data_IF_644522960594
#
_entry.id   IF_644522960594
#
_cell.length_a   1.000
_cell.length_b   1.000
_cell.length_c   1.000
_cell.angle_alpha   90.00
_cell.angle_beta   90.00
_cell.angle_gamma   90.00
#
_symmetry.space_group_name_H-M   'P 1'
#
loop_
_entity.id
_entity.type
_entity.pdbx_description
1 polymer ?
#
# COMPACT_ATOMS: atom_id res chain seq x y z
N UNK A 1 -25.75 67.81 -15.86
CA UNK A 1 -25.30 66.68 -15.94
C UNK A 1 -25.15 65.80 -15.10
N UNK A 2 -26.30 64.36 -15.12
CA UNK A 2 -26.51 63.55 -14.30
C UNK A 2 -25.50 62.42 -14.49
N UNK A 3 -24.70 62.57 -13.39
CA UNK A 3 -23.82 60.85 -12.87
C UNK A 3 -24.91 59.90 -12.88
N UNK A 4 -24.79 59.02 -13.80
CA UNK A 4 -25.47 57.56 -13.14
C UNK A 4 -24.27 56.63 -12.57
N UNK A 5 -24.47 56.32 -11.17
CA UNK A 5 -23.67 55.04 -10.62
C UNK A 5 -24.07 53.84 -10.73
N UNK A 6 -23.19 52.97 -11.52
CA UNK A 6 -23.17 52.02 -11.56
C UNK A 6 -23.23 50.67 -10.39
N UNK A 7 -23.87 49.66 -10.20
CA UNK A 7 -23.85 48.82 -8.82
C UNK A 7 -22.37 47.89 -8.72
N UNK A 8 -21.98 47.79 -7.81
CA UNK A 8 -21.34 46.61 -7.79
C UNK A 8 -21.51 45.41 -8.87
N UNK A 9 -20.55 44.20 -9.12
CA UNK A 9 -20.69 43.46 -9.40
C UNK A 9 -21.29 42.10 -8.68
N UNK A 10 -22.20 41.49 -7.96
CA UNK A 10 -22.11 40.51 -7.33
C UNK A 10 -20.95 39.58 -7.70
N UNK A 11 -20.05 38.81 -6.62
CA UNK A 11 -19.15 37.67 -6.52
C UNK A 11 -19.80 36.32 -6.42
N UNK A 12 -19.82 35.54 -7.85
CA UNK A 12 -19.64 34.32 -8.03
C UNK A 12 -19.54 33.32 -6.87
N UNK A 13 -20.96 32.56 -6.15
CA UNK A 13 -20.73 31.75 -4.84
C UNK A 13 -19.29 30.86 -5.01
N UNK A 14 -18.53 30.59 -4.47
CA UNK A 14 -17.45 29.61 -3.94
C UNK A 14 -17.99 27.98 -4.77
N UNK A 15 -17.62 27.59 -5.52
CA UNK A 15 -17.58 25.99 -5.86
C UNK A 15 -17.90 25.69 -4.84
N UNK A 16 -18.92 24.88 -4.63
CA UNK A 16 -19.53 23.56 -3.91
C UNK A 16 -18.68 22.72 -4.46
N UNK A 17 -17.28 22.08 -3.87
CA UNK A 17 -16.27 20.84 -3.78
C UNK A 17 -17.87 19.59 -4.08
N UNK A 18 -18.61 19.18 -4.61
CA UNK A 18 -19.36 18.06 -4.63
C UNK A 18 -18.44 16.65 -4.12
N UNK A 19 -18.78 16.26 -3.14
CA UNK A 19 -18.56 14.82 -3.01
C UNK A 19 -17.95 13.93 -4.10
N UNK A 20 -17.54 13.02 -4.15
CA UNK A 20 -17.22 11.59 -5.20
C UNK A 20 -18.32 11.21 -4.40
N UNK A 21 -19.17 10.74 -5.26
CA UNK A 21 -20.36 9.88 -4.77
C UNK A 21 -19.53 8.33 -4.69
N UNK A 22 -19.52 8.02 -3.51
CA UNK A 22 -19.14 6.23 -3.75
C UNK A 22 -19.72 6.00 -3.68
N UNK A 23 -20.09 5.12 -4.83
CA UNK A 23 -20.83 3.81 -5.33
C UNK A 23 -21.77 3.24 -4.05
N UNK A 24 -22.94 3.31 -3.90
CA UNK A 24 -23.72 2.95 -2.59
C UNK A 24 -24.14 1.59 -2.48
N UNK A 25 -22.90 0.43 -3.40
CA UNK A 25 -23.16 -0.86 -2.62
C UNK A 25 -21.68 -1.48 -3.33
N UNK A 26 -20.71 -0.96 -2.22
CA UNK A 26 -19.10 -1.17 -2.31
C UNK A 26 -19.09 -1.88 -1.18
N UNK A 27 -18.40 -2.75 -1.32
CA UNK A 27 -17.36 -3.48 -0.37
C UNK A 27 -15.64 -3.60 -0.14
N UNK A 28 -15.27 -3.73 1.03
CA UNK A 28 -13.93 -3.66 1.76
C UNK A 28 -13.20 -5.09 1.22
N UNK A 29 -12.43 -5.50 0.32
CA UNK A 29 -11.48 -6.62 0.18
C UNK A 29 -10.45 -5.93 0.92
N UNK A 30 -9.51 -7.29 1.46
CA UNK A 30 -8.56 -7.02 2.10
C UNK A 30 -8.00 -8.54 1.43
N UNK A 31 -6.51 -8.25 0.46
CA UNK A 31 -5.24 -9.36 0.39
C UNK A 31 -4.64 -9.45 1.26
N UNK A 32 -4.52 -10.81 1.28
CA UNK A 32 -3.10 -11.18 2.21
C UNK A 32 -2.24 -12.70 2.28
N UNK A 33 -1.66 -12.79 3.28
CA UNK A 33 -0.67 -14.17 3.07
C UNK A 33 -1.29 -14.63 4.91
N UNK A 34 -0.80 -16.10 4.52
CA UNK A 34 -0.60 -16.96 5.89
C UNK A 34 0.79 -16.83 6.43
N UNK A 35 1.33 -17.36 7.40
CA UNK A 35 2.58 -18.35 7.82
C UNK A 35 4.19 -17.38 6.66
N UNK A 36 4.28 -17.94 6.14
CA UNK A 36 5.35 -17.72 5.33
C UNK A 36 5.55 -17.24 3.80
N UNK A 37 3.81 -17.49 2.97
CA UNK A 37 3.26 -17.06 1.67
C UNK A 37 3.76 -18.18 0.98
N UNK A 38 3.71 -19.41 1.42
CA UNK A 38 3.92 -20.82 0.75
C UNK A 38 2.79 -20.75 0.20
N UNK A 39 1.43 -21.35 0.71
CA UNK A 39 0.73 -21.43 0.48
C UNK A 39 -0.41 -20.47 -0.90
N UNK A 40 -0.28 -19.46 -0.52
CA UNK A 40 -0.15 -18.12 -1.20
C UNK A 40 -1.51 -17.29 -0.98
N UNK A 41 -2.22 -16.90 -2.15
CA UNK A 41 -3.18 -15.78 -1.65
C UNK A 41 -4.25 -15.77 -1.21
N UNK A 42 -4.88 -15.26 -0.09
CA UNK A 42 -5.99 -15.16 0.59
C UNK A 42 -6.38 -13.88 0.81
N UNK A 43 -8.23 -13.96 0.55
CA UNK A 43 -8.77 -12.77 0.38
C UNK A 43 -9.96 -12.63 1.56
N UNK A 44 -10.46 -11.94 2.54
CA UNK A 44 -11.18 -11.30 3.18
C UNK A 44 -12.22 -10.33 3.04
N UNK A 45 -13.22 -9.72 3.30
CA UNK A 45 -14.06 -9.27 3.28
C UNK A 45 -14.71 -8.65 4.75
N UNK A 46 -15.29 -7.16 4.25
CA UNK A 46 -15.81 -6.20 5.35
C UNK A 46 -16.76 -5.83 4.35
N UNK A 47 -18.26 -5.60 5.77
CA UNK A 47 -19.12 -4.67 4.69
C UNK A 47 -19.25 -3.53 5.56
N UNK A 48 -18.33 -3.44 7.08
CA UNK A 48 -18.30 -2.21 7.62
C UNK A 48 -16.68 -1.66 8.09
N UNK A 49 -15.92 -2.31 7.19
CA UNK A 49 -14.32 -2.16 7.34
C UNK A 49 -13.87 -2.13 8.58
N UNK A 50 -14.32 -2.83 9.79
CA UNK A 50 -14.04 -3.48 11.28
C UNK A 50 -14.38 -4.41 11.44
N UNK A 51 -15.52 -5.32 11.00
CA UNK A 51 -15.42 -6.98 10.91
C UNK A 51 -14.91 -7.38 9.68
N UNK A 52 -13.79 -8.25 9.41
CA UNK A 52 -13.84 -9.09 8.35
C UNK A 52 -13.74 -10.49 8.49
N UNK A 53 -14.22 -11.01 7.37
CA UNK A 53 -14.59 -12.28 7.08
C UNK A 53 -13.80 -13.18 6.05
N UNK A 54 -12.97 -14.19 6.51
CA UNK A 54 -12.12 -15.04 5.29
C UNK A 54 -13.01 -15.39 3.97
N UNK A 55 -12.79 -15.29 2.83
CA UNK A 55 -13.70 -15.72 1.85
C UNK A 55 -12.68 -17.75 1.49
N UNK A 56 -13.45 -18.14 0.42
CA UNK A 56 -12.76 -19.42 0.43
C UNK A 56 -12.84 -20.47 2.05
N UNK A 57 -13.48 -20.35 2.86
CA UNK A 57 -13.11 -20.98 4.36
C UNK A 57 -11.94 -20.88 4.72
N UNK A 58 -11.55 -19.63 4.83
CA UNK A 58 -9.76 -19.45 4.83
C UNK A 58 -8.40 -19.56 3.77
N UNK A 59 -9.17 -20.72 3.19
CA UNK A 59 -8.30 -21.66 2.20
C UNK A 59 -7.77 -20.60 1.53
N UNK A 60 -6.38 -20.75 0.98
CA UNK A 60 -5.71 -19.65 -0.49
C UNK A 60 -6.80 -20.09 -1.87
N UNK A 61 -6.17 -19.03 -2.44
CA UNK A 61 -7.54 -19.11 -3.34
C UNK A 61 -6.52 -19.10 -4.96
N UNK A 62 -4.92 -18.65 -4.68
CA UNK A 62 -3.92 -18.50 -5.96
C UNK A 62 -2.35 -19.37 -5.06
N UNK A 63 -2.10 -20.46 -5.41
CA UNK A 63 -1.34 -20.69 -5.09
C UNK A 63 0.35 -20.24 -6.08
N UNK A 64 1.60 -20.00 -5.63
CA UNK A 64 2.41 -19.20 -5.83
C UNK A 64 3.22 -20.30 -7.16
N UNK A 65 3.55 -19.79 -7.79
CA UNK A 65 4.92 -20.30 -9.15
C UNK A 65 5.71 -18.84 -9.20
N UNK A 66 5.89 -18.27 -9.25
CA UNK A 66 6.42 -16.91 -9.70
C UNK A 66 8.04 -16.98 -8.71
N UNK A 67 8.65 -17.02 -9.08
CA UNK A 67 10.33 -16.40 -8.25
C UNK A 67 10.29 -18.07 -8.13
N UNK A 68 11.94 -17.63 -7.43
CA UNK A 68 12.94 -19.35 -6.94
C UNK A 68 11.91 -20.06 -5.97
N UNK A 69 12.09 -19.31 -4.46
CA UNK A 69 11.30 -19.60 -3.54
C UNK A 69 9.76 -19.38 -3.76
N UNK A 70 9.18 -19.23 -4.63
CA UNK A 70 7.34 -19.60 -4.51
C UNK A 70 6.86 -19.22 -3.59
N UNK A 71 6.82 -17.70 -2.90
CA UNK A 71 6.66 -17.25 -2.23
C UNK A 71 5.46 -16.31 -2.44
N UNK A 72 4.30 -15.64 -1.70
CA UNK A 72 3.18 -14.95 -2.19
C UNK A 72 3.23 -14.16 -0.93
N UNK A 73 3.79 -13.30 -0.46
CA UNK A 73 4.32 -12.56 0.86
C UNK A 73 3.35 -10.73 0.35
N UNK A 74 2.78 -10.50 1.72
CA UNK A 74 2.52 -8.79 1.01
C UNK A 74 1.85 -8.32 -0.10
N UNK A 75 1.17 -9.55 -0.65
CA UNK A 75 -0.04 -9.59 -2.21
C UNK A 75 -0.68 -7.44 -1.98
N UNK A 76 -0.16 -6.86 -2.28
CA UNK A 76 -1.00 -5.86 -2.77
C UNK A 76 -1.82 -5.82 -4.89
N UNK A 77 -3.49 -6.08 -4.00
CA UNK A 77 -3.96 -6.00 -5.06
C UNK A 77 -4.85 -4.27 -5.25
N UNK A 78 -4.44 -3.78 -6.88
CA UNK A 78 -5.39 -2.63 -7.14
C UNK A 78 -6.61 -2.81 -7.90
N UNK A 79 -7.72 -2.14 -8.74
CA UNK A 79 -7.93 -2.27 -9.85
C UNK A 79 -7.73 -0.81 -10.57
N UNK A 80 -7.59 -1.40 -11.68
CA UNK A 80 -7.17 -0.65 -12.77
C UNK A 80 -8.50 0.40 -13.60
N UNK A 81 -7.94 1.05 -14.10
CA UNK A 81 -9.09 2.20 -14.49
C UNK A 81 -9.80 1.23 -15.76
N UNK A 82 -9.23 -0.01 -16.64
CA UNK A 82 -10.19 -0.66 -17.39
C UNK A 82 -10.39 -1.68 -17.12
N UNK A 83 -11.04 -1.38 -15.29
CA UNK A 83 -11.50 -2.87 -14.43
C UNK A 83 -10.97 -4.31 -14.22
N UNK A 84 -9.81 -3.97 -14.71
CA UNK A 84 -8.97 -5.54 -13.61
C UNK A 84 -8.51 -5.21 -12.78
N UNK A 85 -8.21 -6.61 -12.43
CA UNK A 85 -7.41 -6.48 -11.05
C UNK A 85 -5.81 -6.26 -11.28
N UNK A 86 -5.05 -6.05 -10.72
CA UNK A 86 -3.70 -6.25 -10.77
C UNK A 86 -2.75 -6.36 -9.27
N UNK A 87 -2.07 -7.34 -9.71
CA UNK A 87 -1.56 -7.67 -7.84
C UNK A 87 -0.20 -7.75 -8.67
N UNK A 88 0.60 -7.36 -7.31
CA UNK A 88 2.58 -7.89 -6.73
C UNK A 88 2.33 -8.12 -5.35
N UNK A 89 3.10 -8.85 -5.48
CA UNK A 89 4.04 -9.76 -4.46
C UNK A 89 5.38 -9.97 -4.10
N UNK A 90 5.62 -10.27 -2.85
CA UNK A 90 7.09 -10.26 -2.36
C UNK A 90 7.26 -11.90 -2.93
N UNK A 91 7.85 -12.24 -3.56
CA UNK A 91 7.92 -14.09 -4.34
C UNK A 91 9.60 -14.56 -3.96
N UNK A 92 10.65 -13.96 -3.02
CA UNK A 92 11.12 -14.53 -2.02
C UNK A 92 11.82 -13.49 -0.93
N UNK A 93 12.50 -14.02 0.04
CA UNK A 93 13.75 -13.25 0.48
C UNK A 93 14.74 -12.63 0.17
N UNK A 94 15.16 -13.12 -1.12
CA UNK A 94 16.91 -12.80 -1.59
C UNK A 94 16.59 -12.88 -2.75
N UNK A 95 15.12 -12.34 -3.77
CA UNK A 95 15.10 -12.01 -5.12
C UNK A 95 15.49 -10.38 -5.45
N UNK A 96 15.59 -10.57 -6.45
CA UNK A 96 15.85 -8.85 -7.23
C UNK A 96 14.51 -8.72 -8.48
N UNK A 97 13.46 -8.88 -7.96
CA UNK A 97 12.08 -9.24 -8.43
C UNK A 97 10.69 -9.47 -7.69
N UNK A 98 10.09 -8.86 -8.48
CA UNK A 98 8.68 -8.91 -7.52
C UNK A 98 7.54 -9.82 -8.36
N UNK A 99 7.00 -10.29 -7.67
CA UNK A 99 5.78 -11.33 -8.74
C UNK A 99 4.79 -10.31 -9.37
N UNK A 100 3.77 -10.75 -10.25
CA UNK A 100 2.65 -10.08 -11.03
C UNK A 100 1.98 -11.06 -11.46
N UNK A 101 0.67 -10.65 -11.50
CA UNK A 101 -0.31 -11.46 -11.86
C UNK A 101 -1.57 -10.29 -11.86
N UNK A 102 -2.44 -10.93 -13.02
CA UNK A 102 -3.81 -9.72 -13.52
C UNK A 102 -4.94 -11.03 -13.30
N UNK A 103 -6.49 -10.14 -12.96
CA UNK A 103 -7.77 -11.13 -13.15
C UNK A 103 -8.74 -9.80 -13.61
N UNK A 104 -9.57 -10.67 -14.10
CA UNK A 104 -10.86 -9.44 -14.15
C UNK A 104 -12.08 -10.19 -12.84
N UNK A 105 -11.94 -10.63 -12.62
CA UNK A 105 -12.78 -11.05 -11.50
C UNK A 105 -12.35 -11.61 -10.11
N UNK A 106 -11.26 -11.67 -9.52
CA UNK A 106 -10.58 -12.64 -8.39
C UNK A 106 -10.58 -13.93 -8.23
N UNK A 107 -10.54 -14.52 -9.45
CA UNK A 107 -11.00 -16.20 -9.39
C UNK A 107 -9.94 -16.98 -10.48
N UNK A 108 -10.43 -16.24 -11.96
CA UNK A 108 -9.55 -16.58 -12.83
C UNK A 108 -7.85 -15.76 -13.09
N UNK A 109 -7.11 -15.92 -12.61
CA UNK A 109 -5.80 -15.13 -12.78
C UNK A 109 -4.74 -15.62 -13.98
N UNK A 110 -4.38 -14.87 -14.81
CA UNK A 110 -3.46 -14.67 -15.69
C UNK A 110 -2.06 -15.98 -14.91
N UNK A 111 -1.13 -15.85 -15.99
CA UNK A 111 0.14 -16.78 -15.56
C UNK A 111 0.62 -15.33 -14.41
N UNK A 112 1.54 -16.39 -13.66
CA UNK A 112 2.15 -16.04 -12.68
C UNK A 112 3.81 -15.19 -13.67
N UNK A 113 4.35 -14.14 -12.96
CA UNK A 113 5.30 -13.43 -13.74
C UNK A 113 6.00 -13.08 -12.88
N UNK A 114 7.56 -13.23 -12.78
CA UNK A 114 8.76 -12.28 -11.99
C UNK A 114 9.14 -11.23 -12.57
N UNK A 115 8.46 -10.16 -12.11
CA UNK A 115 9.31 -8.52 -12.79
C UNK A 115 10.81 -8.08 -12.32
N UNK A 116 12.09 -8.60 -12.89
CA UNK A 116 12.88 -8.31 -12.78
C UNK A 116 13.26 -7.01 -12.05
N UNK A 117 12.54 -6.11 -11.43
CA UNK A 117 12.30 -4.67 -11.37
C UNK A 117 14.16 -4.01 -10.42
N UNK A 118 15.25 -4.87 -10.20
CA UNK A 118 16.34 -4.35 -9.59
C UNK A 118 16.62 -5.22 -10.28
N UNK A 119 17.11 -5.68 -11.69
CA UNK A 119 17.93 -6.46 -12.63
C UNK A 119 19.23 -5.98 -12.79
N UNK A 120 19.67 -4.31 -13.10
CA UNK A 120 19.73 -3.30 -13.19
C UNK A 120 20.82 -3.16 -12.15
N UNK A 121 20.86 -3.56 -10.65
CA UNK A 121 21.68 -3.83 -9.47
C UNK A 121 22.03 -4.87 -8.81
N UNK A 122 22.79 -5.45 -9.65
CA UNK A 122 23.43 -6.71 -9.00
C UNK A 122 23.75 -7.17 -7.74
N UNK A 123 23.86 -6.01 -6.70
CA UNK A 123 24.32 -6.06 -5.56
C UNK A 123 22.80 -5.88 -4.79
N UNK A 124 21.51 -5.73 -5.21
CA UNK A 124 20.60 -5.78 -4.71
C UNK A 124 20.11 -6.75 -3.83
N UNK A 125 19.52 -7.17 -3.01
CA UNK A 125 19.44 -8.23 -2.20
C UNK A 125 18.03 -8.80 -1.82
N UNK A 126 17.17 -8.10 -2.08
CA UNK A 126 15.81 -8.36 -1.92
C UNK A 126 15.02 -7.01 -2.63
N UNK A 127 13.93 -7.62 -3.16
CA UNK A 127 12.71 -6.66 -3.42
C UNK A 127 10.92 -6.76 -2.89
N UNK A 128 11.03 -6.33 -1.36
CA UNK A 128 9.81 -6.56 -0.26
C UNK A 128 8.96 -5.51 -0.43
N UNK A 129 8.19 -5.81 -0.08
CA UNK A 129 6.30 -5.60 0.02
C UNK A 129 6.28 -4.85 -1.02
N UNK A 130 6.26 -4.89 -2.35
CA UNK A 130 5.89 -4.35 -3.60
C UNK A 130 4.08 -4.01 -3.01
N UNK A 131 4.23 -2.70 -3.91
CA UNK A 131 2.73 -2.03 -3.50
C UNK A 131 2.43 -1.55 -4.75
N UNK A 132 1.12 -0.92 -5.51
CA UNK A 132 0.72 -0.71 -6.65
C UNK A 132 0.46 0.81 -6.47
N UNK A 133 0.20 1.56 -7.19
CA UNK A 133 -0.83 3.10 -6.75
C UNK A 133 -0.46 3.63 -8.30
N UNK A 134 -2.35 3.48 -9.16
CA UNK A 134 -2.58 3.84 -10.25
C UNK A 134 -2.82 5.59 -10.01
N UNK A 135 -1.83 6.27 -11.04
CA UNK A 135 -2.06 7.64 -10.38
C UNK A 135 -2.78 8.23 -12.23
N UNK A 136 -3.49 8.98 -11.48
CA UNK A 136 -4.85 9.45 -13.09
C UNK A 136 -4.10 10.38 -13.75
N UNK A 137 -3.50 11.53 -13.21
CA UNK A 137 -2.63 12.46 -13.80
C UNK A 137 -1.66 11.96 -15.02
N UNK A 138 -0.97 11.30 -14.55
CA UNK A 138 -0.53 10.49 -15.69
C UNK A 138 -0.88 9.70 -16.49
N UNK A 139 -1.64 8.61 -15.96
CA UNK A 139 -2.34 7.29 -16.43
C UNK A 139 -1.01 6.38 -16.34
N UNK A 140 -0.24 6.35 -15.11
CA UNK A 140 0.40 4.68 -15.43
C UNK A 140 0.25 4.85 -13.76
N UNK A 141 0.99 3.53 -13.47
CA UNK A 141 0.87 2.45 -12.23
C UNK A 141 2.32 3.01 -12.12
N UNK A 142 2.34 3.29 -10.88
CA UNK A 142 3.46 3.44 -9.80
C UNK A 142 3.58 2.15 -9.05
N UNK A 143 4.84 1.42 -9.50
CA UNK A 143 5.37 0.01 -8.43
C UNK A 143 6.50 0.46 -7.78
N UNK A 144 6.37 0.17 -6.36
CA UNK A 144 7.21 0.59 -5.25
C UNK A 144 7.40 -0.42 -4.27
N UNK A 145 8.40 -0.74 -4.05
CA UNK A 145 9.15 -1.60 -3.17
C UNK A 145 10.23 -1.38 -2.04
N UNK A 146 10.53 -2.44 -0.88
CA UNK A 146 11.65 -2.00 -0.06
C UNK A 146 13.37 -2.85 -0.80
N UNK A 147 14.19 -2.14 -0.66
CA UNK A 147 15.22 -3.08 -1.52
C UNK A 147 16.55 -3.05 -0.45
N UNK A 148 17.00 -3.60 -0.20
CA UNK A 148 18.65 -3.32 0.36
C UNK A 148 19.59 -3.54 -0.25
N UNK A 149 20.54 -2.75 -0.20
CA UNK A 149 21.90 -2.43 -1.61
C UNK A 149 22.95 -2.06 -0.98
N UNK A 150 23.84 -3.34 -0.11
CA UNK A 150 24.45 -3.22 0.55
C UNK A 150 26.06 -2.20 0.49
N UNK A 151 25.96 -1.37 1.22
CA UNK A 151 27.07 -0.25 1.31
C UNK A 151 26.58 1.08 0.50
N UNK A 152 25.58 0.62 -0.09
CA UNK A 152 24.65 2.32 -0.78
C UNK A 152 24.59 3.30 0.82
N UNK A 153 23.92 3.24 1.40
CA UNK A 153 23.73 4.10 2.60
C UNK A 153 24.16 3.61 3.88
N UNK A 154 25.69 4.40 3.84
CA UNK A 154 26.29 4.12 5.09
C UNK A 154 26.22 4.78 6.34
N UNK A 155 25.33 5.43 6.53
CA UNK A 155 24.96 6.87 7.37
C UNK A 155 23.93 5.84 8.42
N UNK A 156 23.22 5.04 7.42
CA UNK A 156 22.32 4.21 8.87
C UNK A 156 22.59 2.90 8.98
N UNK A 157 23.77 2.41 8.28
CA UNK A 157 23.76 0.95 8.58
C UNK A 157 23.73 0.13 9.73
N UNK A 158 24.22 1.10 10.53
CA UNK A 158 24.44 0.66 12.01
C UNK A 158 23.08 1.12 12.70
N UNK A 159 21.93 1.41 11.84
CA UNK A 159 20.81 0.97 12.15
C UNK A 159 19.76 -0.17 12.09
N UNK A 160 20.17 -0.75 11.28
CA UNK A 160 19.56 -1.81 10.64
C UNK A 160 20.24 -3.31 11.40
N UNK A 161 18.92 -4.06 11.14
CA UNK A 161 19.14 -5.54 11.82
C UNK A 161 19.61 -6.21 10.67
N UNK A 162 20.70 -7.26 11.11
CA UNK A 162 21.36 -8.08 10.02
C UNK A 162 21.35 -7.54 9.14
N UNK A 163 22.27 -6.17 8.71
CA UNK A 163 22.49 -5.69 7.77
C UNK A 163 21.37 -5.12 6.80
N UNK A 164 20.26 -5.58 6.75
CA UNK A 164 18.91 -5.08 6.07
C UNK A 164 18.55 -3.79 6.11
N UNK A 165 19.68 -2.88 5.16
CA UNK A 165 19.55 -1.41 5.30
C UNK A 165 18.72 -0.71 4.26
N UNK A 166 17.33 -0.89 4.24
CA UNK A 166 16.40 -0.62 3.14
C UNK A 166 16.42 0.70 2.68
N UNK A 167 15.69 0.89 1.42
CA UNK A 167 14.75 2.27 1.02
C UNK A 167 13.67 2.01 0.12
N UNK A 168 13.28 2.78 -0.49
CA UNK A 168 12.22 2.19 -1.62
C UNK A 168 12.57 2.98 -2.69
N UNK A 169 12.54 1.96 -3.90
CA UNK A 169 12.65 1.82 -5.09
C UNK A 169 11.50 2.07 -5.56
N UNK A 170 11.23 2.36 -7.02
CA UNK A 170 10.18 2.40 -7.86
C UNK A 170 10.84 2.43 -9.28
N UNK A 171 9.12 1.77 -10.36
CA UNK A 171 9.11 1.66 -11.31
C UNK A 171 8.28 2.29 -11.65
N UNK A 172 7.70 2.53 -13.14
CA UNK A 172 6.23 2.91 -13.49
C UNK A 172 6.16 2.38 -14.74
N UNK A 173 4.57 1.85 -15.07
CA UNK A 173 4.52 1.12 -16.11
C UNK A 173 2.99 1.80 -16.67
N UNK A 174 2.59 1.36 -17.88
CA UNK A 174 1.45 2.19 -18.62
C UNK A 174 0.67 0.40 -18.85
N UNK A 175 1.38 -0.53 -18.88
CA UNK A 175 0.69 -2.01 -19.51
C UNK A 175 1.34 -3.42 -18.73
N UNK A 176 1.98 -3.05 -17.86
CA UNK A 176 3.02 -4.41 -16.86
C UNK A 176 3.70 -4.91 -18.03
N UNK A 177 4.13 -4.36 -19.26
CA UNK A 177 4.85 -5.13 -20.22
C UNK A 177 6.40 -4.07 -20.02
N UNK A 178 6.22 -3.04 -19.98
CA UNK A 178 7.29 -1.68 -20.36
C UNK A 178 7.30 -0.97 -19.17
N UNK A 179 8.42 -1.33 -18.53
CA UNK A 179 8.48 -0.10 -17.27
C UNK A 179 9.66 1.14 -17.58
N UNK A 180 9.70 1.97 -17.11
CA UNK A 180 10.73 2.66 -16.93
C UNK A 180 12.00 2.16 -15.82
N UNK A 181 13.28 2.86 -16.02
CA UNK A 181 14.17 3.01 -15.04
C UNK A 181 13.71 3.06 -13.67
N UNK A 182 14.49 2.06 -12.74
CA UNK A 182 14.34 1.70 -11.68
C UNK A 182 15.03 2.92 -10.83
N UNK A 183 14.37 3.50 -10.08
CA UNK A 183 15.02 4.65 -9.46
C UNK A 183 15.02 4.43 -7.52
N UNK A 184 15.50 5.35 -6.95
CA UNK A 184 15.47 5.64 -5.56
C UNK A 184 14.22 6.59 -5.28
N UNK A 185 12.83 6.09 -4.87
CA UNK A 185 12.02 6.65 -4.42
C UNK A 185 11.90 7.88 -3.34
N UNK A 186 12.06 6.75 -2.08
CA UNK A 186 12.26 7.67 -0.83
C UNK A 186 13.29 7.04 -0.15
N UNK A 187 14.29 8.28 0.42
CA UNK A 187 14.84 8.44 1.75
C UNK A 187 14.83 9.33 2.54
N UNK A 188 14.98 9.48 3.78
CA UNK A 188 14.16 10.44 4.60
C UNK A 188 15.91 9.91 5.52
N UNK A 189 16.54 9.39 5.22
CA UNK A 189 18.04 9.17 5.70
C UNK A 189 17.50 8.01 7.32
N UNK A 190 16.73 7.07 7.33
CA UNK A 190 16.04 5.84 8.00
C UNK A 190 15.90 4.44 7.10
N UNK A 191 16.04 3.79 8.34
CA UNK A 191 15.91 1.87 7.25
C UNK A 191 14.48 2.13 7.33
N UNK A 192 14.14 2.19 5.82
CA UNK A 192 12.53 2.15 5.50
C UNK A 192 11.77 0.76 4.75
N UNK A 193 10.70 0.81 5.06
CA UNK A 193 10.20 -0.51 4.16
C UNK A 193 8.47 -0.19 4.25
N UNK A 194 7.81 -1.30 3.90
CA UNK A 194 6.34 -1.19 3.83
C UNK A 194 5.58 -0.12 3.40
N UNK A 195 5.97 0.94 2.08
CA UNK A 195 5.49 2.10 1.87
C UNK A 195 3.73 1.41 1.53
N UNK A 196 3.21 2.26 2.04
CA UNK A 196 1.44 2.65 1.21
C UNK A 196 1.00 3.96 0.54
N UNK A 197 0.82 4.35 -0.21
CA UNK A 197 0.06 5.82 -0.89
C UNK A 197 -1.23 5.66 -0.98
N UNK A 198 -1.92 6.92 -0.85
CA UNK A 198 -3.28 6.79 -1.28
C UNK A 198 -3.37 8.33 -1.74
N UNK A 199 -4.06 8.69 -2.07
CA UNK A 199 -4.72 10.15 -2.31
C UNK A 199 -5.67 11.09 -1.86
N UNK A 200 -5.57 12.44 -1.35
CA UNK A 200 -6.30 12.76 -0.46
C UNK A 200 -6.82 14.51 -1.28
N UNK A 201 -7.53 14.01 -2.48
CA UNK A 201 -7.60 15.51 -3.50
C UNK A 201 -6.70 15.23 -3.90
N UNK A 202 -6.17 16.02 -4.34
CA UNK A 202 -4.62 16.60 -5.09
C UNK A 202 -3.29 15.99 -4.51
N UNK A 203 -3.74 15.86 -2.88
CA UNK A 203 -2.07 15.66 -2.59
C UNK A 203 -2.08 13.86 -2.10
N UNK A 204 -0.63 13.53 -2.25
CA UNK A 204 -0.43 11.97 -2.29
C UNK A 204 -0.23 11.95 -1.00
N UNK A 205 -0.28 10.98 0.09
CA UNK A 205 -0.25 10.80 1.54
C UNK A 205 0.31 9.21 1.68
N UNK A 206 1.87 9.08 2.02
CA UNK A 206 2.52 8.24 1.93
C UNK A 206 2.24 7.60 3.42
N UNK A 207 2.28 6.53 3.54
CA UNK A 207 2.12 5.89 5.42
C UNK A 207 3.78 4.88 5.42
N UNK A 208 4.51 4.73 5.58
CA UNK A 208 5.72 3.85 6.15
C UNK A 208 6.08 3.69 7.54
N UNK A 209 6.62 2.15 7.17
CA UNK A 209 7.44 1.56 8.43
C UNK A 209 9.01 2.64 8.83
N UNK A 210 8.95 2.72 10.04
CA UNK A 210 10.68 3.01 10.08
C UNK A 210 11.18 1.29 10.70
N UNK A 211 12.04 1.12 9.90
CA UNK A 211 12.56 -0.71 10.06
C UNK A 211 13.96 -0.16 11.29
N UNK A 212 14.34 0.75 11.57
CA UNK A 212 15.12 1.28 12.65
C UNK A 212 15.41 0.34 13.81
N UNK A 213 16.36 -0.68 13.71
CA UNK A 213 16.88 -1.54 15.10
C UNK A 213 17.29 -1.11 16.04
N UNK A 214 18.31 -0.11 15.70
CA UNK A 214 19.54 0.58 16.68
C UNK A 214 19.78 1.65 16.44
N UNK A 215 20.08 2.46 18.07
CA UNK A 215 20.22 2.28 18.98
C UNK A 215 19.09 1.66 19.76
N UNK A 216 17.73 1.92 19.54
CA UNK A 216 16.52 1.93 20.27
C UNK A 216 15.46 1.42 18.97
N UNK A 217 15.24 0.21 18.76
CA UNK A 217 14.32 -0.09 17.54
C UNK A 217 12.95 1.04 17.54
N UNK A 218 12.61 1.34 16.57
CA UNK A 218 11.50 2.20 16.18
C UNK A 218 10.28 1.05 15.60
N UNK A 219 10.26 0.68 14.91
CA UNK A 219 9.85 -0.63 13.93
C UNK A 219 7.78 -0.05 14.14
N UNK A 220 7.62 1.13 13.79
CA UNK A 220 6.86 1.88 13.93
C UNK A 220 6.31 2.48 12.79
N UNK A 221 4.91 3.54 12.08
CA UNK A 221 4.44 4.18 11.18
C UNK A 221 4.49 5.31 11.60
N UNK A 222 5.11 5.83 10.22
CA UNK A 222 5.14 7.42 9.74
C UNK A 222 3.88 7.81 8.52
N UNK A 223 3.84 8.90 8.48
CA UNK A 223 3.13 9.62 7.66
C UNK A 223 3.51 10.84 6.93
N UNK A 224 3.90 11.05 5.45
CA UNK A 224 4.19 11.61 4.87
C UNK A 224 3.33 12.22 3.64
N UNK A 225 3.68 13.11 3.06
CA UNK A 225 2.32 13.74 2.20
C UNK A 225 3.00 14.93 1.08
N UNK A 226 2.85 14.88 -0.46
CA UNK A 226 3.47 15.20 -1.70
C UNK A 226 2.30 15.85 -2.39
N UNK A 227 2.69 17.04 -3.23
CA UNK A 227 1.86 17.77 -4.36
C UNK A 227 2.08 17.00 -5.64
N UNK A 228 3.34 16.29 -5.60
CA UNK A 228 3.57 15.40 -6.40
C UNK A 228 4.02 13.79 -5.83
N UNK A 229 3.52 13.14 -6.84
CA UNK A 229 4.02 11.63 -6.82
C UNK A 229 5.56 11.11 -6.56
N UNK A 230 6.17 11.70 -7.19
CA UNK A 230 7.54 11.06 -7.68
C UNK A 230 8.38 11.67 -6.43
N UNK A 231 8.04 13.17 -5.83
CA UNK A 231 9.01 13.83 -5.25
C UNK A 231 8.35 14.75 -4.53
N UNK A 232 9.09 15.64 -3.49
CA UNK A 232 8.61 16.89 -2.72
C UNK A 232 7.86 15.99 -1.60
N UNK A 233 8.14 14.55 -0.94
CA UNK A 233 7.20 14.40 0.33
C UNK A 233 8.02 14.99 1.54
N UNK A 234 6.57 15.49 2.03
CA UNK A 234 7.45 16.49 3.52
C UNK A 234 8.26 15.38 4.44
N UNK A 235 9.11 15.84 5.44
CA UNK A 235 9.58 15.12 6.80
C UNK A 235 8.94 14.36 7.13
N UNK A 236 8.57 12.63 7.28
CA UNK A 236 7.78 12.17 7.81
C UNK A 236 7.61 12.57 9.38
N UNK A 237 6.11 12.15 10.00
CA UNK A 237 5.58 12.85 11.23
C UNK A 237 6.20 12.07 11.99
N UNK A 238 6.16 12.60 12.96
CA UNK A 238 6.11 11.88 14.45
C UNK A 238 5.47 9.98 14.46
N UNK A 239 5.74 9.22 15.20
CA UNK A 239 5.13 8.01 15.19
C UNK A 239 3.83 7.92 15.18
N UNK A 240 2.84 7.25 14.34
CA UNK A 240 1.62 7.37 14.73
C UNK A 240 1.02 5.78 14.72
N UNK A 241 1.58 5.07 15.25
CA UNK A 241 1.01 3.58 15.79
C UNK A 241 2.23 3.44 16.91
N UNK A 242 1.96 2.65 17.29
CA UNK A 242 2.77 1.71 18.22
C UNK A 242 3.93 1.06 17.69
N UNK A 243 4.75 0.60 18.71
CA UNK A 243 6.23 -0.28 18.21
C UNK A 243 5.37 -1.55 17.61
N UNK A 244 6.51 -2.20 16.78
CA UNK A 244 6.53 -3.20 16.44
C UNK A 244 5.10 -3.83 15.63
N UNK A 245 4.79 -2.98 14.84
CA UNK A 245 4.10 -3.15 13.45
C UNK A 245 4.81 -3.24 12.27
N UNK A 246 3.92 -4.01 11.36
CA UNK A 246 4.69 -3.41 9.67
C UNK A 246 3.25 -3.56 8.87
N UNK A 247 3.37 -3.79 7.55
CA UNK A 247 2.60 -3.61 6.53
C UNK A 247 1.08 -2.88 6.85
N UNK A 248 1.86 -1.83 6.81
CA UNK A 248 0.50 -0.51 6.70
C UNK A 248 -0.22 -0.72 5.58
N UNK A 249 -1.70 -0.10 5.48
CA UNK A 249 -2.67 -0.81 4.31
C UNK A 249 -3.32 0.96 4.98
N UNK A 250 -4.25 1.60 4.26
CA UNK A 250 -4.82 2.87 4.39
C UNK A 250 -6.12 3.18 3.16
N UNK A 251 -7.17 3.02 3.63
CA UNK A 251 -8.00 3.47 3.32
C UNK A 251 -9.50 4.52 3.91
N UNK A 252 -10.31 4.77 3.11
CA UNK A 252 -11.57 5.77 4.10
C UNK A 252 -12.69 4.33 4.38
N UNK A 253 -12.38 4.59 5.40
CA UNK A 253 -13.75 4.14 6.44
C UNK A 253 -15.25 5.22 6.69
N UNK A 254 -15.92 5.17 6.37
CA UNK A 254 -16.88 6.38 6.20
C UNK A 254 -16.56 7.56 6.37
N UNK A 255 -16.26 8.44 7.22
CA UNK A 255 -15.39 10.13 7.56
C UNK A 255 -14.05 10.05 7.95
N UNK A 256 -13.53 8.41 8.07
CA UNK A 256 -12.42 8.20 8.65
C UNK A 256 -11.38 7.91 7.50
N UNK A 257 -10.04 8.17 7.75
CA UNK A 257 -8.59 7.59 7.40
C UNK A 257 -8.40 6.15 8.46
N UNK A 258 -8.48 5.28 7.88
CA UNK A 258 -8.16 3.90 8.43
C UNK A 258 -6.58 3.31 8.04
N UNK A 259 -5.60 3.11 9.01
CA UNK A 259 -4.64 2.31 8.66
C UNK A 259 -4.91 1.08 9.35
N UNK A 260 -4.67 -0.17 8.42
CA UNK A 260 -4.71 -1.58 9.14
C UNK A 260 -3.05 -1.99 9.31
N UNK A 261 -2.47 -2.54 9.96
CA UNK A 261 -1.30 -3.27 10.05
C UNK A 261 -1.24 -4.63 11.06
N UNK A 262 0.12 -5.54 10.31
CA UNK A 262 0.28 -6.24 11.08
C UNK A 262 1.27 -6.13 12.30
N UNK A 263 0.60 -6.73 13.75
CA UNK A 263 0.81 -6.63 14.88
C UNK A 263 2.13 -7.69 15.23
N UNK A 264 3.12 -8.24 14.02
CA UNK A 264 3.56 -9.18 13.87
C UNK A 264 3.89 -10.18 14.92
N UNK A 265 4.25 -9.42 16.11
CA UNK A 265 4.98 -9.99 17.46
C UNK A 265 3.80 -10.67 18.49
N UNK A 266 2.27 -10.09 18.27
CA UNK A 266 1.35 -10.60 18.68
C UNK A 266 0.58 -11.48 17.84
N UNK A 267 0.87 -11.52 16.73
CA UNK A 267 0.19 -12.60 15.71
C UNK A 267 -1.62 -12.23 15.56
N UNK A 268 -1.47 -10.88 15.43
CA UNK A 268 -2.91 -9.90 14.99
C UNK A 268 -2.78 -9.05 14.22
N UNK A 269 -4.05 -8.30 13.63
CA UNK A 269 -3.61 -6.91 12.98
C UNK A 269 -3.95 -5.58 13.92
N UNK A 270 -4.09 -4.99 13.56
CA UNK A 270 -4.23 -3.75 14.61
C UNK A 270 -4.83 -2.61 13.58
N UNK A 271 -5.25 -1.42 14.31
CA UNK A 271 -5.90 -0.57 13.05
C UNK A 271 -5.40 1.15 14.29
N UNK A 272 -5.54 2.33 12.86
CA UNK A 272 -5.66 3.21 14.03
C UNK A 272 -6.66 3.96 12.87
N UNK A 273 -7.27 4.73 13.66
CA UNK A 273 -8.43 5.80 12.95
C UNK A 273 -7.46 7.35 12.73
N UNK A 274 -7.91 8.25 11.57
CA UNK A 274 -7.71 9.80 11.95
C UNK A 274 -8.99 10.73 10.75
N UNK A 275 -9.67 11.78 11.54
CA UNK A 275 -10.05 12.60 10.80
C UNK A 275 -9.47 13.33 9.52
N UNK A 276 -8.18 13.77 9.86
CA UNK A 276 -7.45 15.07 9.33
C UNK A 276 -5.94 14.56 8.86
N UNK A 277 -5.80 13.04 8.98
CA UNK A 277 -4.62 12.45 8.95
C UNK A 277 -3.08 13.08 10.06
N UNK A 278 -3.46 13.55 10.83
CA UNK A 278 -2.81 14.10 11.51
C UNK A 278 -2.66 13.54 13.23
N UNK A 279 -3.80 13.47 13.82
CA UNK A 279 -4.58 13.41 14.77
C UNK A 279 -4.92 11.63 14.35
N UNK A 280 -4.44 10.17 15.05
CA UNK A 280 -4.38 9.49 14.88
C UNK A 280 -4.45 8.54 16.44
N UNK A 281 -5.59 7.67 16.10
CA UNK A 281 -6.52 7.24 17.44
C UNK A 281 -6.41 5.83 17.13
N UNK A 282 -5.89 4.81 18.08
CA UNK A 282 -6.32 3.32 18.15
C UNK A 282 -7.22 2.54 18.53
N UNK A 283 -7.26 1.88 17.36
CA UNK A 283 -9.05 1.33 16.96
C UNK A 283 -8.70 0.07 17.22
N UNK A 284 -8.37 -0.49 17.12
CA UNK A 284 -7.84 -2.29 17.03
C UNK A 284 -8.30 -2.84 18.52
N UNK A 285 -8.85 -2.90 19.00
CA UNK A 285 -9.96 -3.24 19.59
C UNK A 285 -11.33 -3.34 19.08
N UNK A 286 -11.60 -2.60 18.19
CA UNK A 286 -12.70 -1.88 17.41
C UNK A 286 -12.61 -2.94 15.95
N UNK A 287 -11.44 -3.49 15.88
CA UNK A 287 -11.37 -4.44 14.29
C UNK A 287 -11.40 -6.05 14.57
N UNK A 288 -11.69 -7.15 13.48
CA UNK A 288 -11.51 -8.09 13.88
C UNK A 288 -11.42 -8.56 12.51
N UNK A 289 -10.20 -9.40 12.35
CA UNK A 289 -9.40 -9.89 11.44
C UNK A 289 -9.61 -11.68 11.47
N UNK A 290 -9.88 -12.86 10.16
CA UNK A 290 -9.24 -14.01 10.83
C UNK A 290 -8.07 -14.38 11.05
N UNK A 291 -8.06 -15.49 11.67
CA UNK A 291 -7.06 -16.32 12.12
C UNK A 291 -5.84 -16.37 11.74
N UNK A 292 -4.66 -15.99 11.58
CA UNK A 292 -3.28 -15.69 10.85
C UNK A 292 -3.22 -14.81 9.61
N UNK A 293 -4.08 -13.93 9.39
CA UNK A 293 -3.84 -12.86 8.80
C UNK A 293 -2.56 -11.82 8.91
N UNK A 294 -1.66 -11.74 8.01
CA UNK A 294 -0.50 -11.16 7.82
C UNK A 294 -0.52 -9.78 7.01
N UNK A 295 0.38 -8.90 6.74
CA UNK A 295 0.58 -7.74 5.67
C UNK A 295 -0.20 -8.01 4.29
N UNK A 296 -0.67 -6.96 4.27
CA UNK A 296 -1.62 -7.51 2.76
C UNK A 296 -2.15 -5.76 2.29
N UNK A 297 -2.99 -6.23 1.45
CA UNK A 297 -4.19 -4.34 0.78
C UNK A 297 -4.89 -4.06 1.17
N UNK A 298 -5.66 -3.34 1.35
CA UNK A 298 -6.98 -2.93 1.71
C UNK A 298 -7.67 -2.29 0.24
N UNK A 299 -8.65 -2.93 -0.15
CA UNK A 299 -8.95 -1.99 -1.84
C UNK A 299 -10.75 -2.11 -1.85
N UNK A 300 -11.76 -1.48 -2.62
CA UNK A 300 -13.27 -1.88 -2.55
C UNK A 300 -13.42 -2.47 -4.09
N UNK A 301 -14.45 -3.23 -3.91
CA UNK A 301 -15.06 -3.68 -5.09
C UNK A 301 -16.27 -3.53 -4.96
N UNK A 302 -17.56 -3.40 -5.67
CA UNK A 302 -18.76 -3.63 -6.32
C UNK A 302 -18.98 -4.75 -5.60
N UNK A 303 -20.70 -4.60 -4.86
CA UNK A 303 -21.23 -6.08 -4.03
C UNK A 303 -20.85 -7.20 -5.35
N UNK A 304 -21.62 -7.21 -6.47
CA UNK A 304 -21.61 -8.11 -7.26
C UNK A 304 -19.91 -8.54 -7.59
N UNK A 305 -18.76 -8.36 -7.50
CA UNK A 305 -17.77 -9.19 -7.29
C UNK A 305 -17.45 -9.79 -6.30
N UNK A 306 -18.08 -9.51 -4.82
CA UNK A 306 -17.76 -9.89 -3.84
C UNK A 306 -18.98 -11.73 -3.85
N UNK A 307 -20.16 -11.26 -4.48
CA UNK A 307 -21.29 -12.09 -4.39
C UNK A 307 -20.68 -13.48 -5.31
N UNK A 308 -19.77 -13.31 -6.74
CA UNK A 308 -19.38 -14.12 -7.23
C UNK A 308 -18.45 -14.94 -6.67
N UNK A 309 -17.44 -14.32 -5.61
CA UNK A 309 -16.48 -14.82 -4.44
C UNK A 309 -16.69 -15.76 -3.63
N UNK A 310 -17.89 -15.74 -3.40
CA UNK A 310 -18.85 -16.30 -1.98
C UNK A 310 -19.55 -17.48 -2.40
#
# INVERSE_FOLDING_TARGET
>A
MLFACTPPSEQDPEGEVTPVEEAADSVYMFSYFMGNGEDGLHLAYSEDGYTWQALNNGESILTPTAGEDKLMRDPCIIRGPEGKFHMVWTVSWHERGIGYASSEDLIDWSEQQTIMVMEDEPTAQNCWAPELFYDKKSEQYLIYWATTIPGRFPETANMAEDDWNHRIYATTTADFETFSDTELFFDQRFNVIDAVITSNGDEYVMVVKDETKFPEAQKDLHITTSDNLMTGYSPVSEAISDHWVEGPTITRVDSQWVVYFDRYRAHEMGAIASTDLINWTDISDQVSFPEGVRHGTVFKVEQAVLDNLR
#
